data_IF_503365295423
#
_entry.id   IF_503365295423
#
_cell.length_a   1.000
_cell.length_b   1.000
_cell.length_c   1.000
_cell.angle_alpha   90.00
_cell.angle_beta   90.00
_cell.angle_gamma   90.00
#
_symmetry.space_group_name_H-M   'P 1'
#
loop_
_entity.id
_entity.type
_entity.pdbx_description
1 polymer ?
#
# COMPACT_ATOMS: atom_id res chain seq x y z
N UNK A 1 10.92 -4.38 5.79
CA UNK A 1 10.58 -2.69 5.62
C UNK A 1 8.95 -2.66 5.93
N UNK A 2 8.89 -1.52 7.39
CA UNK A 2 7.48 -1.45 7.91
C UNK A 2 7.44 0.10 6.84
N UNK A 3 6.09 0.50 6.87
CA UNK A 3 5.54 1.44 6.58
C UNK A 3 4.12 1.38 7.18
N UNK A 4 4.07 3.09 8.28
CA UNK A 4 2.78 3.43 8.70
C UNK A 4 2.49 4.53 7.88
N UNK A 5 0.83 4.21 7.91
CA UNK A 5 -0.01 5.47 7.28
C UNK A 5 -1.11 5.33 6.98
N UNK A 6 -2.09 6.08 6.45
CA UNK A 6 -2.98 5.41 5.75
C UNK A 6 -3.98 4.87 4.84
N UNK A 7 -5.07 3.60 4.79
CA UNK A 7 -5.03 3.07 3.64
C UNK A 7 -5.96 3.76 2.94
N UNK A 8 -5.57 3.61 1.23
CA UNK A 8 -6.72 3.97 0.75
C UNK A 8 -7.23 3.00 -0.65
N UNK A 9 -8.53 3.06 -0.92
CA UNK A 9 -9.08 2.55 -1.97
C UNK A 9 -8.77 3.39 -3.15
N UNK A 10 -8.37 2.91 -4.47
CA UNK A 10 -8.38 3.42 -5.74
C UNK A 10 -8.83 2.71 -6.64
N UNK A 11 -9.84 3.25 -7.25
CA UNK A 11 -10.86 2.26 -8.29
C UNK A 11 -10.18 2.41 -9.68
N UNK A 12 -8.95 2.44 -9.87
CA UNK A 12 -8.34 2.90 -11.45
C UNK A 12 -8.22 1.20 -11.73
N UNK A 13 -7.99 0.72 -12.77
CA UNK A 13 -7.98 -0.56 -13.15
C UNK A 13 -8.07 -1.70 -12.16
N UNK A 14 -9.57 -1.35 -12.03
CA UNK A 14 -9.97 -2.42 -11.24
C UNK A 14 -10.20 -2.24 -9.78
N UNK A 15 -9.24 -1.23 -9.32
CA UNK A 15 -9.43 -1.37 -7.83
C UNK A 15 -7.92 -1.74 -7.16
N UNK A 16 -7.64 -0.79 -6.67
CA UNK A 16 -5.81 -0.94 -6.13
C UNK A 16 -6.12 -0.67 -4.52
N UNK A 17 -4.95 -0.88 -3.29
CA UNK A 17 -4.96 -0.48 -2.63
C UNK A 17 -3.46 0.06 -2.21
N UNK A 18 -3.94 1.51 -1.73
CA UNK A 18 -2.99 2.38 -1.77
C UNK A 18 -2.21 2.69 -0.34
N UNK A 19 -0.87 2.95 0.16
CA UNK A 19 -1.35 3.23 1.43
C UNK A 19 0.03 4.79 1.67
N UNK A 20 -0.65 5.53 1.88
CA UNK A 20 0.31 6.70 2.12
C UNK A 20 0.78 7.09 3.58
N UNK A 21 1.99 6.60 3.36
CA UNK A 21 2.88 6.85 4.58
C UNK A 21 3.19 7.80 5.00
N UNK A 22 3.38 8.04 6.84
CA UNK A 22 3.64 9.11 7.47
C UNK A 22 5.01 10.18 6.75
N UNK A 23 5.69 9.62 6.12
CA UNK A 23 6.54 10.72 5.44
C UNK A 23 6.31 11.24 4.07
N UNK A 24 4.99 11.18 3.90
CA UNK A 24 4.13 11.55 2.26
C UNK A 24 4.35 11.03 1.19
N UNK A 25 5.58 9.66 1.21
CA UNK A 25 5.14 8.59 0.11
C UNK A 25 4.25 7.66 -0.21
N UNK A 26 3.82 7.66 -1.00
CA UNK A 26 2.88 6.84 -1.50
C UNK A 26 2.93 5.70 -2.52
N UNK A 27 2.51 4.36 -1.53
CA UNK A 27 2.52 2.96 -2.34
C UNK A 27 1.96 2.34 -2.89
N UNK A 28 1.84 1.58 -3.55
CA UNK A 28 0.48 0.57 -4.44
C UNK A 28 0.96 -0.70 -3.46
N UNK A 29 -0.30 -1.20 -2.55
CA UNK A 29 -0.11 -2.34 -2.13
C UNK A 29 -0.27 -3.47 -2.87
N UNK A 30 0.47 -4.32 -2.58
CA UNK A 30 0.17 -5.99 -3.14
C UNK A 30 0.57 -7.22 -2.12
N UNK A 31 0.24 -8.36 -2.65
CA UNK A 31 0.35 -9.38 -1.72
C UNK A 31 -0.75 -9.69 -0.62
N UNK A 32 -0.42 -10.02 0.49
CA UNK A 32 -1.36 -10.00 1.66
C UNK A 32 -2.15 -8.56 2.05
N UNK A 33 -3.09 -8.82 1.41
CA UNK A 33 -4.42 -7.51 1.86
C UNK A 33 -5.47 -7.42 2.44
N UNK A 34 -5.63 -8.44 3.24
CA UNK A 34 -7.06 -9.10 4.14
C UNK A 34 -6.99 -7.80 5.12
N UNK A 35 -8.18 -7.30 5.04
CA UNK A 35 -8.92 -6.63 6.42
C UNK A 35 -8.42 -4.95 6.21
N UNK A 36 -8.52 -4.81 5.08
CA UNK A 36 -8.53 -3.09 4.73
C UNK A 36 -9.61 -2.67 4.49
N UNK A 37 -9.28 -1.84 4.99
CA UNK A 37 -10.37 -0.67 4.85
C UNK A 37 -9.89 0.64 4.38
N UNK A 38 -10.95 1.75 3.34
CA UNK A 38 -10.36 2.53 3.01
C UNK A 38 -10.28 3.90 4.40
N UNK A 39 -9.43 4.35 4.06
CA UNK A 39 -9.41 5.41 5.35
C UNK A 39 -9.01 5.04 6.80
N UNK A 40 -8.27 3.46 7.25
CA UNK A 40 -7.88 2.73 8.13
C UNK A 40 -6.33 3.52 8.39
N UNK A 41 -5.92 3.50 9.38
CA UNK A 41 -4.36 3.55 9.85
C UNK A 41 -4.49 2.54 9.85
N UNK A 42 -3.13 1.97 9.46
CA UNK A 42 -2.44 0.41 9.10
C UNK A 42 -0.49 0.34 9.36
N UNK A 43 -0.08 -0.77 9.58
CA UNK A 43 1.28 -0.72 9.36
C UNK A 43 1.43 -1.84 8.49
N UNK A 44 2.22 -1.76 7.45
CA UNK A 44 2.30 -3.11 6.75
C UNK A 44 3.75 -3.36 7.08
N UNK A 45 4.28 -4.26 6.56
CA UNK A 45 5.59 -5.39 6.69
C UNK A 45 5.60 -6.04 5.11
N UNK A 46 6.67 -5.28 4.33
CA UNK A 46 7.39 -6.08 3.42
C UNK A 46 8.55 -5.72 2.87
N UNK A 47 8.53 -5.53 1.07
CA UNK A 47 9.04 -5.05 0.72
C UNK A 47 8.82 -4.25 -0.32
N UNK A 48 9.84 -3.38 -1.15
CA UNK A 48 9.32 -2.04 -2.40
C UNK A 48 10.25 -3.04 -3.25
N UNK A 49 8.83 -3.00 -4.44
CA UNK A 49 9.32 -3.79 -5.63
C UNK A 49 9.92 -2.45 -6.35
N UNK A 50 10.90 -2.67 -6.80
CA UNK A 50 11.26 -1.22 -7.72
C UNK A 50 10.97 -1.47 -9.00
N UNK A 51 10.86 -2.80 -9.23
CA UNK A 51 10.45 -3.43 -10.84
C UNK A 51 9.77 -3.47 -11.14
N UNK A 52 8.27 -3.27 -10.79
CA UNK A 52 7.01 -3.39 -10.57
C UNK A 52 6.70 -1.50 -10.53
N UNK A 53 7.29 -0.47 -11.00
CA UNK A 53 7.06 0.64 -11.08
C UNK A 53 5.71 0.60 -12.06
N UNK A 54 4.64 1.32 -11.30
CA UNK A 54 3.02 1.32 -11.94
C UNK A 54 3.12 1.82 -13.16
N UNK A 55 2.65 1.63 -14.36
CA UNK A 55 1.99 1.99 -14.82
C UNK A 55 0.72 3.41 -15.27
N UNK A 56 0.43 3.00 -13.85
CA UNK A 56 -0.81 4.01 -12.80
C UNK A 56 -0.09 5.18 -12.45
N UNK A 57 1.17 5.63 -11.96
CA UNK A 57 1.56 6.68 -11.78
C UNK A 57 1.79 6.56 -10.27
N UNK A 58 1.11 5.87 -9.73
CA UNK A 58 0.79 6.00 -8.05
C UNK A 58 1.27 5.42 -7.28
N UNK A 59 2.58 4.99 -7.76
CA UNK A 59 4.03 5.17 -6.66
C UNK A 59 4.48 3.90 -6.78
N UNK A 60 5.79 3.61 -6.20
CA UNK A 60 6.29 2.52 -6.21
C UNK A 60 5.84 1.20 -5.64
N UNK A 61 5.55 -0.06 -6.15
CA UNK A 61 4.61 -1.13 -5.87
C UNK A 61 5.41 -1.89 -4.14
N UNK A 62 4.20 -1.82 -3.49
CA UNK A 62 5.14 -2.80 -1.81
C UNK A 62 4.35 -3.71 -1.58
N UNK A 63 5.14 -4.92 -1.54
CA UNK A 63 4.52 -6.28 -1.49
C UNK A 63 4.65 -6.51 -0.18
N UNK A 64 3.26 -6.37 0.78
CA UNK A 64 2.73 -6.76 1.85
C UNK A 64 2.39 -8.53 2.13
N UNK A 65 3.67 -8.57 3.12
CA UNK A 65 3.90 -9.97 4.33
C UNK A 65 2.67 -9.71 5.03
N UNK A 66 2.70 -8.88 5.81
CA UNK A 66 1.57 -8.41 6.95
C UNK A 66 1.36 -7.21 7.27
N UNK A 67 0.24 -7.28 7.54
CA UNK A 67 -0.87 -5.79 7.89
C UNK A 67 -1.44 -5.88 9.28
N UNK A 68 -0.73 -4.71 10.08
CA UNK A 68 -1.16 -4.72 11.69
C UNK A 68 -2.27 -3.24 11.36
N UNK A 69 -3.33 -3.43 12.00
CA UNK A 69 -4.09 -2.19 12.25
C UNK A 69 -3.60 -1.56 13.42
N UNK A 70 -4.05 -0.18 12.80
CA UNK A 70 -3.38 0.66 14.57
C UNK A 70 -4.50 1.16 15.13
#
# INVERSE_FOLDING_TARGET
MKLKGTIKRSDLEGGHWLIQAEGGDQYQLEGKLDGLHDGMLAEVEGKVDKQAMGIAMQGPHFHVHKVTKL
#
